data_IF_276612408639
#
_entry.id   IF_276612408639
#
_cell.length_a   1.000
_cell.length_b   1.000
_cell.length_c   1.000
_cell.angle_alpha   90.00
_cell.angle_beta   90.00
_cell.angle_gamma   90.00
#
_symmetry.space_group_name_H-M   'P 1'
#
loop_
_entity.id
_entity.type
_entity.pdbx_description
1 polymer ?
#
# COMPACT_ATOMS: atom_id res chain seq x y z
N UNK A 1 -0.59 12.06 6.43
CA UNK A 1 0.20 11.21 6.65
C UNK A 1 1.00 11.28 8.14
N UNK A 2 1.79 11.48 7.96
CA UNK A 2 3.18 11.86 8.43
C UNK A 2 2.32 11.81 10.35
N UNK A 3 1.77 12.60 10.48
CA UNK A 3 0.56 12.81 11.65
C UNK A 3 -0.20 11.86 12.28
N UNK A 4 -0.55 11.38 11.29
CA UNK A 4 -1.51 9.59 11.63
C UNK A 4 -0.67 8.57 12.39
N UNK A 5 0.89 8.69 11.71
CA UNK A 5 1.65 7.34 12.19
C UNK A 5 2.20 8.18 13.62
N UNK A 6 2.71 9.12 13.44
CA UNK A 6 3.27 9.94 14.92
C UNK A 6 2.26 9.63 15.90
N UNK A 7 0.82 9.26 15.72
CA UNK A 7 -0.57 9.19 16.75
C UNK A 7 -0.74 7.89 16.93
N UNK A 8 -0.17 6.90 16.19
CA UNK A 8 -0.55 5.86 15.99
C UNK A 8 -1.81 5.69 15.34
N UNK A 9 -2.26 6.13 14.00
CA UNK A 9 -3.55 6.40 13.44
C UNK A 9 -2.95 5.55 13.02
N UNK A 10 -3.22 3.84 12.74
CA UNK A 10 -2.80 3.34 11.44
C UNK A 10 -3.94 3.07 11.04
N UNK A 11 -5.23 3.20 11.44
CA UNK A 11 -6.61 3.03 10.82
C UNK A 11 -6.68 4.37 9.88
N UNK A 12 -7.13 5.36 10.66
CA UNK A 12 -6.57 6.68 9.44
C UNK A 12 -5.67 6.70 8.18
N UNK A 13 -4.44 6.04 8.80
CA UNK A 13 -3.76 6.07 7.75
C UNK A 13 -3.59 5.09 6.43
N UNK A 14 -4.76 4.05 6.87
CA UNK A 14 -4.85 2.68 5.87
C UNK A 14 -5.63 2.92 5.44
N UNK A 15 -6.91 4.61 5.75
CA UNK A 15 -8.18 4.80 4.96
C UNK A 15 -7.48 5.38 4.16
N UNK A 16 -6.70 6.52 4.45
CA UNK A 16 -6.15 7.66 3.55
C UNK A 16 -5.19 6.87 2.15
N UNK A 17 -4.75 6.04 2.51
CA UNK A 17 -4.18 5.07 1.96
C UNK A 17 -4.70 4.27 0.69
N UNK A 18 -5.84 3.46 0.64
CA UNK A 18 -6.76 3.20 0.32
C UNK A 18 -7.74 3.64 -0.67
N UNK A 19 -7.78 5.62 -0.21
CA UNK A 19 -8.48 6.40 -1.46
C UNK A 19 -7.60 7.09 -2.34
N UNK A 20 -6.27 7.13 -1.72
CA UNK A 20 -4.90 6.99 -2.58
C UNK A 20 -4.95 6.25 -4.12
N UNK A 21 -5.43 4.77 -3.53
CA UNK A 21 -5.05 3.73 -4.37
C UNK A 21 -6.34 3.58 -5.41
N UNK A 22 -7.71 4.01 -4.53
CA UNK A 22 -8.61 3.67 -5.64
C UNK A 22 -8.56 4.92 -6.45
N UNK A 23 -8.41 6.01 -6.51
CA UNK A 23 -8.30 6.61 -7.87
C UNK A 23 -7.26 6.59 -8.72
N UNK A 24 -6.29 6.12 -8.52
CA UNK A 24 -5.41 5.51 -9.80
C UNK A 24 -5.79 4.22 -10.25
N UNK A 25 -6.74 3.56 -9.40
CA UNK A 25 -7.56 2.43 -10.30
C UNK A 25 -8.76 3.10 -11.10
N UNK A 26 -9.44 4.24 -10.81
CA UNK A 26 -10.42 4.78 -11.09
C UNK A 26 -9.91 5.49 -12.36
N UNK A 27 -8.71 6.48 -12.66
CA UNK A 27 -8.25 6.96 -13.51
C UNK A 27 -7.50 6.11 -14.52
N UNK A 28 -7.18 4.82 -14.52
CA UNK A 28 -6.30 4.25 -15.48
C UNK A 28 -7.82 3.53 -16.12
N UNK A 29 -9.00 3.65 -15.71
CA UNK A 29 -10.02 3.54 -17.03
C UNK A 29 -10.47 2.13 -17.14
N UNK A 30 -9.87 1.23 -16.79
CA UNK A 30 -9.42 -0.68 -16.87
C UNK A 30 -10.70 -1.06 -16.25
N UNK A 31 -11.80 -1.32 -16.40
CA UNK A 31 -13.02 -2.00 -15.74
C UNK A 31 -12.30 -3.67 -15.35
N UNK A 32 -11.39 -4.36 -16.41
CA UNK A 32 -11.68 -5.67 -15.94
C UNK A 32 -10.00 -6.03 -15.14
N UNK A 33 -9.38 -4.93 -15.62
CA UNK A 33 -8.21 -4.67 -14.19
C UNK A 33 -8.48 -4.48 -13.22
N UNK A 34 -9.88 -3.78 -12.88
CA UNK A 34 -10.04 -3.23 -11.64
C UNK A 34 -10.69 -3.80 -10.66
N UNK A 35 -11.67 -4.68 -11.53
CA UNK A 35 -12.22 -5.98 -10.91
C UNK A 35 -11.68 -7.20 -10.42
N UNK A 36 -10.58 -7.39 -11.09
CA UNK A 36 -9.63 -8.49 -10.91
C UNK A 36 -8.68 -8.12 -9.52
N UNK A 37 -8.37 -6.51 -9.18
CA UNK A 37 -8.05 -6.51 -8.04
C UNK A 37 -8.78 -6.39 -7.13
N UNK A 38 -10.17 -5.94 -7.37
CA UNK A 38 -11.22 -6.22 -6.06
C UNK A 38 -11.64 -7.39 -5.82
N UNK A 39 -11.42 -8.70 -6.46
CA UNK A 39 -11.52 -10.12 -6.00
C UNK A 39 -10.29 -10.51 -5.12
N UNK A 40 -9.46 -9.49 -5.00
CA UNK A 40 -7.97 -9.94 -4.35
C UNK A 40 -7.93 -8.84 -2.88
N UNK A 41 -8.68 -7.70 -2.86
CA UNK A 41 -8.68 -6.26 -2.24
C UNK A 41 -8.67 -6.95 -0.80
N UNK A 42 -9.48 -8.13 -0.77
CA UNK A 42 -10.38 -7.81 0.77
C UNK A 42 -8.85 -8.70 1.68
N UNK A 43 -8.60 -9.41 0.70
CA UNK A 43 -7.27 -10.48 1.20
C UNK A 43 -6.07 -9.55 1.56
N UNK A 44 -5.75 -8.77 0.63
CA UNK A 44 -5.04 -7.73 0.75
C UNK A 44 -4.88 -6.79 1.76
N UNK A 45 -6.02 -6.30 2.28
CA UNK A 45 -6.52 -5.22 2.96
C UNK A 45 -6.37 -6.03 4.73
N UNK A 46 -6.95 -7.29 4.99
CA UNK A 46 -6.68 -7.90 5.72
C UNK A 46 -5.24 -8.11 6.09
N UNK A 47 -4.55 -8.74 4.95
CA UNK A 47 -2.74 -8.22 5.57
C UNK A 47 -1.29 -7.22 5.95
N UNK A 48 -2.59 -6.51 5.27
CA UNK A 48 -2.11 -5.19 5.48
C UNK A 48 -2.67 -4.39 7.14
N UNK A 49 -3.73 -4.61 7.61
CA UNK A 49 -4.03 -4.11 8.86
C UNK A 49 -3.02 -4.93 9.94
N UNK A 50 -2.74 -6.32 9.66
CA UNK A 50 -1.93 -7.15 10.62
C UNK A 50 -0.05 -6.21 10.52
N UNK A 51 0.29 -6.22 9.59
CA UNK A 51 1.63 -5.57 9.17
C UNK A 51 2.03 -4.32 9.46
N UNK A 52 0.76 -3.28 9.64
CA UNK A 52 1.21 -1.35 9.81
C UNK A 52 1.44 -1.41 11.57
N UNK A 53 1.28 -1.94 12.13
CA UNK A 53 1.18 -1.73 13.23
C UNK A 53 2.35 -2.61 14.03
N UNK A 54 3.42 -3.00 13.01
CA UNK A 54 4.65 -3.31 13.49
C UNK A 54 5.77 -2.08 13.34
N UNK A 55 6.32 -1.88 14.73
CA UNK A 55 7.32 -1.14 14.87
C UNK A 55 8.12 -0.88 13.17
N UNK A 56 8.27 0.21 12.80
CA UNK A 56 8.95 1.08 11.46
C UNK A 56 8.43 0.61 10.31
N UNK A 57 7.39 -0.35 10.43
CA UNK A 57 6.30 -0.35 8.81
C UNK A 57 5.76 0.51 8.71
N UNK A 58 4.80 1.49 9.02
CA UNK A 58 4.42 2.60 8.56
C UNK A 58 4.75 3.60 8.30
N UNK A 59 5.88 3.77 8.64
CA UNK A 59 7.08 4.71 7.75
C UNK A 59 7.56 4.43 6.61
N UNK A 60 8.21 3.24 6.63
CA UNK A 60 8.46 2.71 5.84
C UNK A 60 7.53 2.57 4.38
N UNK A 61 6.42 2.03 5.13
CA UNK A 61 5.04 1.91 3.85
C UNK A 61 4.53 3.48 3.25
N UNK A 62 4.69 4.38 4.13
CA UNK A 62 4.38 6.17 3.65
C UNK A 62 5.73 6.04 2.85
N UNK A 63 7.10 6.27 2.86
CA UNK A 63 7.67 6.10 2.22
C UNK A 63 7.93 5.49 0.78
N UNK A 64 7.82 4.09 0.69
CA UNK A 64 6.78 3.70 -0.41
C UNK A 64 6.10 3.99 -1.40
N UNK A 65 4.85 4.62 -0.71
CA UNK A 65 4.04 4.93 -1.36
C UNK A 65 3.63 6.47 -1.90
N UNK A 66 5.21 6.90 -1.46
CA UNK A 66 5.05 8.54 -1.69
C UNK A 66 6.42 8.17 -2.84
N UNK A 67 7.20 7.54 -3.02
CA UNK A 67 8.27 7.44 -4.12
C UNK A 67 6.93 6.30 -5.66
N UNK A 68 5.79 5.73 -5.30
CA UNK A 68 5.29 5.33 -6.62
C UNK A 68 4.65 6.45 -6.96
N UNK A 69 4.17 7.30 -5.89
CA UNK A 69 3.01 8.92 -6.40
C UNK A 69 3.98 9.76 -7.24
N UNK A 70 5.27 10.03 -6.71
CA UNK A 70 6.37 11.02 -7.59
C UNK A 70 6.68 10.47 -8.94
N UNK A 71 6.88 8.78 -8.97
CA UNK A 71 6.91 8.46 -10.40
C UNK A 71 5.84 8.53 -11.52
N UNK A 72 4.51 8.33 -10.62
CA UNK A 72 2.94 8.44 -11.52
C UNK A 72 2.78 10.17 -11.85
N UNK A 73 3.72 11.12 -10.82
CA UNK A 73 4.09 12.87 -10.83
C UNK A 73 4.71 13.14 -11.99
N UNK A 74 5.72 12.42 -12.25
CA UNK A 74 6.72 12.25 -13.13
C UNK A 74 6.74 11.62 -14.69
N UNK A 75 5.16 11.24 -14.97
CA UNK A 75 4.90 10.57 -15.72
C UNK A 75 5.81 9.16 -16.42
N UNK A 76 6.58 8.81 -15.44
CA UNK A 76 7.52 7.98 -15.43
C UNK A 76 6.81 6.18 -15.67
N UNK A 77 5.91 5.80 -16.18
CA UNK A 77 5.16 4.39 -16.38
C UNK A 77 5.85 3.31 -15.69
N UNK A 78 7.17 3.57 -16.37
CA UNK A 78 7.82 2.00 -16.06
C UNK A 78 8.96 1.87 -14.40
N UNK A 79 8.74 3.78 -13.83
CA UNK A 79 9.23 3.65 -12.75
C UNK A 79 8.28 3.19 -11.53
N UNK A 80 6.93 4.05 -11.71
CA UNK A 80 5.77 3.39 -11.26
C UNK A 80 5.48 2.37 -11.01
N UNK A 81 5.82 1.16 -11.58
CA UNK A 81 5.43 0.20 -11.66
C UNK A 81 6.08 -0.89 -10.96
N UNK A 82 7.49 -0.50 -11.37
CA UNK A 82 8.67 -1.14 -10.50
C UNK A 82 8.12 -0.72 -9.46
N UNK A 83 8.45 -0.03 -8.69
CA UNK A 83 7.88 0.77 -7.31
C UNK A 83 7.04 0.31 -6.45
N UNK A 84 6.13 -0.17 -7.52
CA UNK A 84 4.77 -0.49 -7.09
C UNK A 84 4.88 -2.00 -7.00
N UNK A 85 5.45 -2.73 -7.58
CA UNK A 85 5.84 -4.32 -7.70
C UNK A 85 6.60 -4.25 -6.50
N UNK A 86 7.77 -3.49 -6.44
CA UNK A 86 8.53 -3.29 -4.99
C UNK A 86 7.86 -3.37 -3.66
N UNK A 87 7.35 -1.91 -3.47
CA UNK A 87 6.56 -2.15 -2.52
C UNK A 87 5.37 -2.82 -1.75
N UNK A 88 5.08 -3.85 -3.21
CA UNK A 88 3.79 -5.47 -2.59
C UNK A 88 4.95 -6.12 -2.15
N UNK A 89 5.97 -6.27 -2.61
CA UNK A 89 7.67 -7.27 -2.01
C UNK A 89 7.45 -7.06 -1.06
N UNK A 90 8.01 -5.58 -0.19
CA UNK A 90 8.20 -5.62 0.87
C UNK A 90 7.14 -5.64 1.96
N UNK A 91 5.53 -5.33 1.34
CA UNK A 91 4.81 -6.00 2.22
C UNK A 91 4.51 -7.44 3.09
N UNK A 92 4.50 -8.15 1.75
CA UNK A 92 5.02 -9.47 1.92
C UNK A 92 6.01 -9.86 2.79
N UNK A 93 7.33 -9.69 2.70
CA UNK A 93 8.19 -9.79 3.56
C UNK A 93 8.44 -9.63 5.05
N UNK A 94 7.55 -8.23 5.39
CA UNK A 94 7.60 -8.09 6.55
C UNK A 94 6.24 -9.19 7.25
N UNK A 95 5.17 -9.62 6.22
CA UNK A 95 3.97 -10.41 6.33
C UNK A 95 4.88 -11.48 6.89
N UNK A 96 5.98 -12.37 5.88
CA UNK A 96 6.62 -13.04 6.12
C UNK A 96 7.59 -13.11 7.47
N UNK A 97 8.49 -12.43 7.71
CA UNK A 97 9.42 -12.04 8.81
C UNK A 97 8.56 -12.71 10.14
N UNK A 98 7.20 -11.58 10.38
CA UNK A 98 6.38 -11.91 11.63
C UNK A 98 4.88 -12.66 11.32
N UNK A 99 4.64 -13.84 10.54
CA UNK A 99 3.30 -14.62 10.32
C UNK A 99 3.49 -15.15 11.26
N UNK A 100 4.35 -15.90 12.59
CA UNK A 100 4.40 -16.83 13.38
C UNK A 100 3.63 -15.63 14.60
N UNK A 101 3.75 -14.31 15.14
CA UNK A 101 3.35 -13.85 15.85
C UNK A 101 1.45 -12.79 14.98
N UNK A 102 1.41 -13.20 13.65
CA UNK A 102 0.53 -12.28 13.56
C UNK A 102 -0.32 -12.94 13.05
N UNK A 103 -0.54 -14.51 12.85
CA UNK A 103 -1.43 -15.12 12.16
C UNK A 103 -1.83 -16.05 13.80
#
# INVERSE_FOLDING_TARGET
>A
MPALLAQGDFVGFLARYEAFRQDIILRARNATLAEMLDSIGDKVRYLARRIIILPGRGEQALQEHRAVLAALQAGDAAAAERLRMANMRSGFDWFQRYRDFIL
#
